data_IF_856874445397
#
_entry.id   IF_856874445397
#
_cell.length_a   1.000
_cell.length_b   1.000
_cell.length_c   1.000
_cell.angle_alpha   90.00
_cell.angle_beta   90.00
_cell.angle_gamma   90.00
#
_symmetry.space_group_name_H-M   'P 1'
#
loop_
_entity.id
_entity.type
_entity.pdbx_description
1 polymer ?
#
# COMPACT_ATOMS: atom_id res chain seq x y z
N UNK A 1 45.13 -25.32 29.56
CA UNK A 1 44.84 -25.89 28.38
C UNK A 1 44.02 -26.86 28.61
N UNK A 2 43.33 -27.58 29.51
CA UNK A 2 41.78 -28.22 30.28
C UNK A 2 40.92 -26.82 30.04
N UNK A 3 41.28 -25.84 30.86
CA UNK A 3 40.16 -24.53 30.91
C UNK A 3 39.14 -24.47 29.58
N UNK A 4 40.15 -24.29 28.57
CA UNK A 4 40.25 -24.07 27.25
C UNK A 4 39.22 -24.80 26.40
N UNK A 5 39.61 -25.99 26.43
CA UNK A 5 38.79 -26.94 25.94
C UNK A 5 37.42 -27.27 26.37
N UNK A 6 37.43 -26.88 27.81
CA UNK A 6 36.11 -27.23 28.43
C UNK A 6 35.22 -26.11 27.82
N UNK A 7 35.42 -25.03 27.93
CA UNK A 7 35.02 -23.47 27.48
C UNK A 7 34.22 -23.20 26.03
N UNK A 8 35.44 -23.95 25.16
CA UNK A 8 34.98 -24.66 23.79
C UNK A 8 34.08 -25.64 23.95
N UNK A 9 34.14 -26.20 24.52
CA UNK A 9 33.31 -27.31 24.41
C UNK A 9 31.48 -27.07 24.86
N UNK A 10 31.60 -26.30 26.08
CA UNK A 10 30.34 -25.58 26.31
C UNK A 10 29.69 -24.63 25.19
N UNK A 11 30.60 -23.94 24.55
CA UNK A 11 30.20 -22.78 23.23
C UNK A 11 29.38 -23.50 21.84
N UNK A 12 30.31 -24.76 21.73
CA UNK A 12 29.71 -25.60 20.52
C UNK A 12 28.54 -26.41 21.02
N UNK A 13 28.49 -26.92 22.23
CA UNK A 13 27.49 -27.59 22.98
C UNK A 13 26.31 -26.44 22.88
N UNK A 14 26.32 -25.15 23.17
CA UNK A 14 25.39 -24.01 23.96
C UNK A 14 24.90 -23.94 22.02
N UNK A 15 25.78 -23.76 21.41
CA UNK A 15 25.87 -23.40 19.20
C UNK A 15 24.65 -24.44 18.98
N UNK A 16 25.07 -25.83 19.35
CA UNK A 16 24.00 -26.67 19.03
C UNK A 16 22.54 -27.36 19.45
N UNK A 17 22.22 -26.64 20.49
CA UNK A 17 21.22 -26.25 21.26
C UNK A 17 19.92 -25.18 20.83
N UNK A 18 21.00 -23.93 20.09
CA UNK A 18 19.95 -22.53 19.83
C UNK A 18 19.78 -23.74 18.23
N UNK A 19 20.33 -24.36 17.69
CA UNK A 19 19.74 -24.81 16.53
C UNK A 19 18.69 -26.33 16.04
N UNK A 20 18.75 -26.24 17.06
CA UNK A 20 17.46 -27.32 17.36
C UNK A 20 15.94 -27.21 17.40
N UNK A 21 15.75 -25.76 18.18
CA UNK A 21 14.73 -25.68 18.67
C UNK A 21 13.83 -24.55 17.39
N UNK A 22 14.19 -24.57 16.08
CA UNK A 22 13.38 -23.48 15.28
C UNK A 22 13.29 -24.27 14.24
N UNK A 23 12.53 -25.57 13.94
CA UNK A 23 12.28 -26.22 12.75
C UNK A 23 10.70 -25.94 12.73
N UNK A 24 10.10 -24.82 12.95
CA UNK A 24 8.38 -24.80 12.72
C UNK A 24 8.39 -24.40 11.39
N UNK A 25 7.96 -24.63 10.38
CA UNK A 25 8.55 -24.09 9.06
C UNK A 25 7.61 -23.01 9.05
N UNK A 26 8.17 -21.62 8.98
CA UNK A 26 8.10 -20.42 8.41
C UNK A 26 8.01 -21.23 6.82
N UNK A 27 6.74 -21.14 6.06
CA UNK A 27 6.94 -21.17 4.61
C UNK A 27 7.45 -20.24 3.81
N UNK A 28 8.46 -19.98 2.60
CA UNK A 28 8.96 -19.34 2.13
C UNK A 28 7.22 -18.46 0.83
N UNK A 29 7.02 -17.32 1.42
CA UNK A 29 5.55 -16.71 0.79
C UNK A 29 5.80 -16.58 -0.47
N UNK A 30 5.57 -16.91 -1.54
CA UNK A 30 6.12 -16.40 -2.58
C UNK A 30 5.33 -15.31 -3.34
N UNK A 31 6.82 -14.90 -3.60
CA UNK A 31 6.53 -13.33 -4.35
C UNK A 31 6.83 -11.95 -2.81
N UNK A 32 7.08 -12.87 -1.55
CA UNK A 32 6.91 -12.55 -0.36
C UNK A 32 8.76 -12.27 0.51
N UNK A 33 8.60 -12.29 1.75
CA UNK A 33 10.21 -12.64 2.09
C UNK A 33 10.27 -14.56 1.72
N UNK A 34 11.88 -15.10 1.96
CA UNK A 34 12.02 -15.98 1.92
C UNK A 34 12.71 -16.11 3.59
N UNK A 35 12.37 -17.37 4.23
CA UNK A 35 13.10 -18.15 5.34
C UNK A 35 14.42 -17.82 5.35
N UNK A 36 14.67 -17.33 6.40
CA UNK A 36 16.21 -16.58 7.40
C UNK A 36 16.36 -15.73 6.49
N UNK A 37 15.73 -15.08 5.74
CA UNK A 37 16.32 -13.85 4.78
C UNK A 37 17.23 -12.73 5.43
N UNK A 38 17.99 -12.22 5.22
CA UNK A 38 19.32 -11.66 6.23
C UNK A 38 19.36 -9.78 4.99
N UNK A 39 18.93 -10.21 4.64
CA UNK A 39 19.24 -8.49 3.12
C UNK A 39 17.78 -8.45 2.43
N UNK A 40 17.08 -7.02 1.91
CA UNK A 40 15.87 -7.32 0.90
C UNK A 40 15.50 -8.69 0.26
N UNK A 41 14.38 -7.94 0.14
CA UNK A 41 14.14 -9.90 -0.85
C UNK A 41 14.38 -9.63 -2.23
N UNK A 42 14.76 -10.82 -2.96
CA UNK A 42 15.33 -10.80 -4.15
C UNK A 42 14.76 -9.55 -5.26
N UNK A 43 15.88 -9.16 -5.84
CA UNK A 43 15.13 -7.77 -6.59
C UNK A 43 14.38 -8.43 -7.65
N UNK A 44 13.55 -7.80 -8.44
CA UNK A 44 12.84 -7.70 -9.40
C UNK A 44 12.55 -6.61 -10.59
N UNK A 45 13.31 -5.89 -9.89
CA UNK A 45 13.93 -4.92 -10.75
C UNK A 45 15.02 -4.04 -10.82
N UNK A 46 15.49 -3.16 -12.02
CA UNK A 46 17.36 -2.88 -11.68
C UNK A 46 17.25 -1.68 -10.67
N UNK A 47 15.86 -0.92 -10.33
CA UNK A 47 15.93 -0.26 -9.16
C UNK A 47 15.88 -0.62 -7.85
N UNK A 48 15.65 -2.14 -7.79
CA UNK A 48 15.57 -3.06 -6.26
C UNK A 48 17.06 -3.80 -5.72
N UNK A 49 17.63 -4.03 -7.37
CA UNK A 49 19.12 -4.18 -7.45
C UNK A 49 20.17 -3.72 -7.22
N UNK A 50 20.14 -2.18 -7.54
CA UNK A 50 21.03 -1.06 -7.50
C UNK A 50 20.61 -0.92 -5.81
N UNK A 51 19.53 -0.88 -4.73
CA UNK A 51 19.88 -0.82 -3.63
C UNK A 51 19.78 -2.21 -2.90
N UNK A 52 19.68 -3.08 -3.21
CA UNK A 52 20.32 -4.37 -2.82
C UNK A 52 21.65 -4.31 -2.73
N UNK A 53 22.13 -3.95 -3.89
CA UNK A 53 23.70 -3.91 -4.06
C UNK A 53 24.77 -2.79 -2.61
N UNK A 54 23.72 -1.87 -2.76
CA UNK A 54 24.19 -0.52 -1.67
C UNK A 54 23.48 -0.74 -0.52
N UNK A 55 22.85 -1.34 -0.24
CA UNK A 55 22.57 -2.37 1.35
C UNK A 55 23.92 -3.42 1.86
N UNK A 56 23.71 -3.71 0.54
CA UNK A 56 24.87 -5.20 0.94
C UNK A 56 26.53 -4.66 0.84
N UNK A 57 27.03 -3.27 0.48
CA UNK A 57 28.25 -2.43 0.77
C UNK A 57 28.27 -1.68 2.10
N UNK A 58 26.85 -1.24 2.73
CA UNK A 58 26.61 -0.61 3.96
C UNK A 58 26.61 -1.65 4.76
N UNK A 59 26.44 -2.69 4.62
CA UNK A 59 26.02 -3.90 5.50
C UNK A 59 28.41 -4.27 5.97
N UNK A 60 28.51 -4.40 4.75
CA UNK A 60 30.12 -4.97 4.41
C UNK A 60 30.84 -4.13 5.21
N UNK A 61 30.53 -2.59 5.30
CA UNK A 61 31.33 -1.12 6.20
C UNK A 61 31.51 -1.81 7.46
N UNK A 62 29.59 -1.53 7.79
CA UNK A 62 29.38 -1.64 9.18
C UNK A 62 30.12 -2.73 9.94
N UNK A 63 30.34 -4.27 9.10
CA UNK A 63 30.70 -5.17 9.59
C UNK A 63 32.33 -4.68 9.94
N UNK A 64 32.62 -4.02 8.69
CA UNK A 64 34.30 -3.91 9.38
C UNK A 64 34.70 -3.00 10.08
N UNK A 65 33.95 -2.18 10.12
CA UNK A 65 34.26 -1.01 11.61
C UNK A 65 33.56 -2.00 13.14
N UNK A 66 32.82 -2.81 12.49
CA UNK A 66 32.28 -3.36 14.16
C UNK A 66 33.61 -4.15 14.78
N UNK A 67 33.62 -5.17 13.70
CA UNK A 67 34.79 -6.20 13.90
C UNK A 67 36.10 -5.04 14.24
N UNK A 68 36.62 -3.92 13.96
CA UNK A 68 37.77 -3.51 14.04
C UNK A 68 37.25 -2.85 15.74
N UNK A 69 36.66 -2.09 16.38
CA UNK A 69 36.12 -1.48 16.98
C UNK A 69 36.16 -2.22 18.50
N UNK A 70 35.34 -3.36 18.33
CA UNK A 70 35.27 -4.38 19.70
C UNK A 70 36.33 -5.19 19.40
N UNK A 71 36.93 -5.44 18.35
CA UNK A 71 38.65 -6.38 18.01
C UNK A 71 39.20 -5.47 18.87
N UNK A 72 39.77 -4.68 19.24
CA UNK A 72 40.30 -3.24 19.71
C UNK A 72 39.70 -3.35 21.30
N UNK A 73 38.47 -3.24 21.46
CA UNK A 73 37.63 -3.12 22.63
C UNK A 73 38.42 -4.69 23.52
N UNK A 74 38.06 -5.85 23.23
CA UNK A 74 38.11 -7.02 23.84
C UNK A 74 39.87 -7.05 23.93
N UNK A 75 40.80 -6.70 22.80
CA UNK A 75 41.81 -7.11 23.28
C UNK A 75 42.48 -5.95 24.71
N UNK A 76 41.62 -4.33 24.22
CA UNK A 76 41.86 -4.24 25.44
C UNK A 76 41.78 -4.89 27.03
N UNK A 77 40.24 -5.04 27.32
CA UNK A 77 39.79 -5.51 27.79
C UNK A 77 40.70 -6.81 28.62
N UNK A 78 41.59 -7.32 27.87
CA UNK A 78 41.85 -8.81 28.08
C UNK A 78 43.24 -8.76 28.57
N UNK A 79 44.51 -7.98 27.42
CA UNK A 79 45.64 -7.50 27.68
C UNK A 79 45.87 -6.25 28.42
N UNK A 80 45.36 -5.83 28.61
CA UNK A 80 45.40 -4.28 29.67
C UNK A 80 44.85 -4.44 30.85
N UNK A 81 44.34 -5.73 31.15
CA UNK A 81 43.57 -6.37 32.70
C UNK A 81 44.15 -6.07 34.03
N UNK A 82 44.09 -5.34 34.74
CA UNK A 82 44.58 -4.90 36.54
C UNK A 82 45.16 -5.83 37.11
N UNK A 83 44.59 -7.44 36.20
CA UNK A 83 44.82 -8.58 36.92
C UNK A 83 46.61 -9.73 36.49
N UNK A 84 46.83 -8.74 35.10
CA UNK A 84 48.19 -8.76 34.45
C UNK A 84 49.00 -8.06 34.88
N UNK A 85 48.87 -6.97 36.58
CA UNK A 85 50.07 -6.12 36.61
C UNK A 85 49.96 -4.98 35.54
N UNK A 86 49.27 -4.90 34.51
CA UNK A 86 49.20 -3.72 33.70
C UNK A 86 48.77 -2.28 34.35
N UNK A 87 50.02 -1.22 33.78
CA UNK A 87 49.70 -0.05 34.28
C UNK A 87 48.65 0.76 33.25
N UNK A 88 48.11 1.97 33.89
CA UNK A 88 47.34 2.93 32.72
C UNK A 88 48.44 3.64 32.03
N UNK A 89 48.64 4.10 30.92
CA UNK A 89 49.43 4.65 29.98
C UNK A 89 48.98 6.80 30.44
N UNK A 90 49.84 7.08 30.66
CA UNK A 90 49.74 8.47 31.19
C UNK A 90 49.61 9.90 30.12
N UNK A 91 48.65 8.96 28.54
CA UNK A 91 48.29 9.89 27.50
C UNK A 91 46.86 10.55 27.27
N UNK A 92 46.87 12.17 27.63
CA UNK A 92 45.93 12.54 27.63
C UNK A 92 45.38 13.34 25.70
N UNK A 93 46.05 12.77 24.73
CA UNK A 93 45.45 13.09 23.51
C UNK A 93 46.63 12.66 22.54
N UNK A 94 46.19 12.61 21.35
CA UNK A 94 46.68 12.00 20.13
C UNK A 94 46.57 12.61 18.62
N UNK A 95 46.99 13.80 18.67
CA UNK A 95 46.18 14.53 17.02
C UNK A 95 46.12 13.65 15.99
N UNK A 96 47.51 12.89 16.27
CA UNK A 96 47.48 12.08 14.91
C UNK A 96 46.47 10.80 14.48
N UNK A 97 45.69 10.37 15.98
CA UNK A 97 44.61 9.42 16.44
C UNK A 97 43.31 10.11 15.73
N UNK A 98 43.36 11.66 16.20
CA UNK A 98 42.04 12.55 16.13
C UNK A 98 41.98 12.26 14.57
N UNK A 99 42.71 12.75 14.42
CA UNK A 99 42.84 13.15 12.85
C UNK A 99 42.08 11.93 12.20
N UNK A 100 42.86 10.54 11.97
CA UNK A 100 42.57 9.09 11.83
C UNK A 100 40.88 9.40 11.75
N UNK A 101 40.37 9.08 12.93
CA UNK A 101 38.97 9.18 13.44
C UNK A 101 37.90 10.04 12.81
N UNK A 102 38.60 11.28 12.77
CA UNK A 102 37.92 12.16 11.55
C UNK A 102 37.68 12.08 10.19
N UNK A 103 38.85 12.20 9.46
CA UNK A 103 38.94 12.02 8.12
C UNK A 103 38.22 10.55 7.85
N UNK A 104 38.77 8.95 8.22
CA UNK A 104 38.27 8.11 7.43
C UNK A 104 36.52 7.76 7.74
N UNK A 105 35.79 7.93 8.80
CA UNK A 105 34.75 7.96 8.85
C UNK A 105 33.80 9.47 7.31
N UNK A 106 34.56 10.68 7.55
CA UNK A 106 34.03 11.23 6.49
C UNK A 106 34.00 10.97 4.96
N UNK A 107 35.80 10.50 4.68
CA UNK A 107 35.55 9.66 3.33
C UNK A 107 34.61 8.71 3.27
N UNK A 108 34.12 7.72 3.93
CA UNK A 108 33.59 6.43 4.46
C UNK A 108 32.16 6.97 3.53
N UNK A 109 31.52 7.95 4.03
CA UNK A 109 29.97 9.06 4.02
C UNK A 109 30.45 9.56 2.41
N UNK A 110 31.31 10.42 2.08
CA UNK A 110 31.63 10.59 0.57
C UNK A 110 31.35 9.65 -0.24
N UNK A 111 32.26 8.97 -0.01
CA UNK A 111 31.88 7.39 -0.46
C UNK A 111 30.59 6.67 -0.81
N UNK A 112 30.23 6.50 0.37
CA UNK A 112 28.64 6.02 -0.16
C UNK A 112 27.37 6.99 -0.70
N UNK A 113 27.82 8.23 -0.05
CA UNK A 113 26.69 9.59 -0.74
C UNK A 113 26.48 9.56 -2.17
N UNK A 114 28.17 9.59 -2.76
CA UNK A 114 27.75 9.09 -4.62
C UNK A 114 27.02 8.29 -5.09
N UNK A 115 27.15 7.41 -5.04
CA UNK A 115 26.00 5.90 -5.69
C UNK A 115 24.52 5.92 -5.10
N UNK A 116 24.56 6.14 -3.79
CA UNK A 116 23.40 7.09 -3.13
C UNK A 116 22.47 7.97 -3.95
N UNK A 117 23.16 8.63 -3.96
CA UNK A 117 22.47 10.09 -4.61
C UNK A 117 22.07 9.39 -5.79
N UNK A 118 23.17 8.81 -7.21
CA UNK A 118 22.58 7.92 -8.29
C UNK A 118 20.97 7.28 -7.99
N UNK A 119 20.97 6.33 -7.37
CA UNK A 119 19.87 6.08 -7.53
C UNK A 119 18.72 6.76 -6.57
N UNK A 120 18.72 7.84 -6.18
CA UNK A 120 17.74 8.75 -5.45
C UNK A 120 17.37 9.21 -6.88
N UNK A 121 18.29 9.58 -7.70
CA UNK A 121 17.79 10.42 -9.07
C UNK A 121 17.40 9.53 -9.97
N UNK A 122 17.63 8.57 -10.29
CA UNK A 122 17.15 7.60 -11.10
C UNK A 122 15.77 7.09 -10.59
N UNK A 123 15.31 6.55 -9.58
CA UNK A 123 13.97 6.39 -9.08
C UNK A 123 12.61 8.00 -8.94
N UNK A 124 12.98 8.82 -9.17
CA UNK A 124 12.56 10.21 -9.35
C UNK A 124 12.37 10.49 -10.96
N UNK A 125 12.85 9.62 -12.02
CA UNK A 125 12.74 9.79 -13.59
C UNK A 125 11.14 8.91 -13.22
N UNK A 126 10.26 9.56 -13.28
CA UNK A 126 9.13 9.35 -14.20
C UNK A 126 8.49 9.34 -15.50
N UNK A 127 9.37 10.00 -16.30
CA UNK A 127 9.18 10.03 -17.48
C UNK A 127 9.52 8.75 -18.64
N UNK A 128 8.70 9.57 -19.35
CA UNK A 128 8.16 7.55 -20.42
C UNK A 128 7.97 6.51 -19.92
N UNK A 129 6.89 6.81 -19.33
CA UNK A 129 6.16 5.71 -18.60
C UNK A 129 5.45 4.97 -19.90
N UNK A 130 5.11 3.61 -20.03
CA UNK A 130 4.28 2.46 -20.58
C UNK A 130 2.91 2.59 -20.32
N UNK A 131 3.23 2.72 -18.93
CA UNK A 131 1.58 2.07 -18.05
C UNK A 131 1.56 3.46 -16.50
N UNK A 132 0.41 3.93 -16.92
CA UNK A 132 0.36 5.02 -15.63
C UNK A 132 -0.38 4.43 -14.99
N UNK A 133 -0.71 4.22 -13.48
CA UNK A 133 -1.81 3.88 -12.41
C UNK A 133 -1.64 4.82 -11.49
N UNK A 134 -3.21 5.53 -10.93
CA UNK A 134 -3.35 6.31 -9.92
C UNK A 134 -3.41 5.54 -8.67
N UNK A 135 -2.65 5.19 -7.37
CA UNK A 135 -2.69 4.48 -6.31
C UNK A 135 -3.36 5.47 -5.38
N UNK A 136 -4.67 4.83 -4.86
CA UNK A 136 -5.51 5.66 -4.05
C UNK A 136 -5.43 4.98 -2.35
N UNK A 137 -4.79 5.51 -1.50
CA UNK A 137 -4.95 4.97 0.18
C UNK A 137 -6.26 4.82 0.44
N UNK A 138 -7.08 4.07 1.26
CA UNK A 138 -7.89 4.30 2.10
C UNK A 138 -7.73 3.26 3.52
N UNK A 139 -8.32 3.38 4.56
CA UNK A 139 -8.68 2.69 5.57
C UNK A 139 -9.64 1.81 5.43
N UNK A 140 -9.39 0.41 5.44
CA UNK A 140 -8.14 -0.25 4.69
C UNK A 140 -7.71 -0.92 3.58
N UNK A 141 -7.51 -0.14 2.53
CA UNK A 141 -8.06 -0.83 1.18
C UNK A 141 -7.17 0.13 0.26
N UNK A 142 -6.44 -0.64 -0.76
CA UNK A 142 -6.27 0.30 -2.06
C UNK A 142 -7.28 0.55 -3.16
N UNK A 143 -7.44 1.71 -3.99
CA UNK A 143 -7.85 1.79 -4.90
C UNK A 143 -6.73 1.90 -6.08
N UNK A 144 -7.17 1.40 -7.61
CA UNK A 144 -6.51 1.29 -8.53
C UNK A 144 -6.93 2.22 -9.87
N UNK A 145 -6.49 3.20 -9.98
CA UNK A 145 -6.99 3.75 -11.90
C UNK A 145 -5.66 3.81 -12.40
N UNK A 146 -6.43 3.12 -13.66
CA UNK A 146 -5.26 3.17 -14.66
C UNK A 146 -5.64 4.22 -15.61
N UNK A 147 -4.89 5.47 -15.48
CA UNK A 147 -5.11 6.43 -15.86
C UNK A 147 -4.19 7.10 -17.22
N UNK A 148 -3.49 5.85 -17.67
CA UNK A 148 -2.55 6.04 -19.24
C UNK A 148 -2.70 5.04 -19.51
N UNK A 149 -2.13 4.60 -20.84
CA UNK A 149 -1.41 3.18 -21.38
C UNK A 149 -2.56 1.88 -21.95
N UNK A 150 -1.93 0.90 -21.94
CA UNK A 150 -2.80 -0.05 -22.10
C UNK A 150 -3.49 -0.58 -20.36
N UNK A 151 -5.14 -0.76 -20.92
CA UNK A 151 -5.80 -0.70 -20.11
C UNK A 151 -6.49 0.71 -19.55
N UNK A 152 -6.19 1.67 -19.84
CA UNK A 152 -6.87 3.18 -19.32
C UNK A 152 -8.23 2.92 -19.29
N UNK A 153 -8.99 3.47 -18.02
CA UNK A 153 -10.17 3.50 -17.79
C UNK A 153 -10.53 2.21 -17.10
N UNK A 154 -9.70 1.46 -16.79
CA UNK A 154 -9.99 0.32 -16.00
C UNK A 154 -9.81 1.23 -14.07
N UNK A 155 -10.52 0.58 -13.31
CA UNK A 155 -11.00 0.98 -11.90
C UNK A 155 -11.37 0.28 -11.48
N UNK A 156 -10.52 -0.61 -9.88
CA UNK A 156 -10.84 -1.16 -9.06
C UNK A 156 -10.49 -1.01 -7.24
N UNK A 157 -11.16 -1.16 -6.54
CA UNK A 157 -10.90 -1.24 -5.05
C UNK A 157 -10.24 -2.74 -5.00
N UNK A 158 -8.73 -2.85 -4.30
CA UNK A 158 -8.21 -3.91 -3.75
C UNK A 158 -8.51 -4.12 -2.00
N UNK A 159 -9.17 -5.32 -1.74
CA UNK A 159 -9.35 -5.02 -0.12
C UNK A 159 -8.78 -6.85 0.36
N UNK A 160 -8.51 -6.55 1.49
CA UNK A 160 -7.64 -7.90 1.63
C UNK A 160 -8.65 -9.11 1.75
N UNK A 161 -8.10 -10.70 1.62
CA UNK A 161 -8.91 -11.70 1.27
C UNK A 161 -9.01 -12.22 2.15
N UNK A 162 -8.40 -12.30 3.34
CA UNK A 162 -7.95 -13.44 4.74
C UNK A 162 -9.21 -13.72 5.00
N UNK A 163 -9.95 -14.19 5.49
CA UNK A 163 -11.16 -14.50 6.32
C UNK A 163 -10.87 -14.11 7.77
N UNK A 164 -11.86 -13.22 8.28
CA UNK A 164 -12.19 -12.90 9.40
C UNK A 164 -12.23 -13.99 10.44
N UNK A 165 -12.63 -15.02 10.23
CA UNK A 165 -12.11 -16.22 11.69
C UNK A 165 -10.85 -16.54 11.59
N UNK A 166 -10.21 -16.16 10.54
CA UNK A 166 -8.41 -16.26 10.74
C UNK A 166 -7.56 -15.27 11.65
N UNK A 167 -8.54 -13.80 11.23
CA UNK A 167 -7.86 -12.42 11.86
C UNK A 167 -8.47 -13.05 13.56
N UNK A 168 -9.42 -13.26 13.76
CA UNK A 168 -10.21 -13.45 14.79
C UNK A 168 -9.66 -14.93 15.77
N UNK A 169 -8.70 -15.58 15.00
CA UNK A 169 -7.98 -16.62 15.72
C UNK A 169 -9.24 -17.62 15.81
N UNK A 170 -10.20 -17.95 15.44
CA UNK A 170 -11.11 -18.93 15.07
C UNK A 170 -10.92 -19.99 14.26
N UNK A 171 -10.03 -19.75 13.00
CA UNK A 171 -9.84 -20.47 11.79
C UNK A 171 -7.83 -20.50 12.41
N UNK A 172 -7.20 -21.75 12.05
CA UNK A 172 -6.20 -21.54 11.59
C UNK A 172 -5.50 -20.52 10.55
N UNK A 173 -4.47 -19.91 11.00
CA UNK A 173 -4.08 -19.04 9.83
C UNK A 173 -3.38 -20.01 8.90
N UNK A 174 -3.28 -19.16 7.67
CA UNK A 174 -3.04 -19.59 6.26
C UNK A 174 -1.50 -19.21 6.06
N UNK A 175 -0.68 -20.11 4.99
CA UNK A 175 0.03 -19.78 4.99
C UNK A 175 0.86 -18.00 4.03
N UNK A 176 -0.91 -17.58 3.61
CA UNK A 176 -0.60 -16.38 2.91
C UNK A 176 -1.50 -14.92 3.87
N UNK A 177 -1.29 -15.55 5.36
CA UNK A 177 -2.22 -14.68 6.16
C UNK A 177 -1.71 -13.28 6.14
N UNK A 178 -2.44 -11.95 6.09
CA UNK A 178 -2.60 -10.66 5.42
C UNK A 178 -1.95 -10.44 4.48
N UNK A 179 -1.31 -11.26 3.32
CA UNK A 179 -0.48 -10.94 2.55
C UNK A 179 -1.27 -11.56 0.85
N UNK A 180 -2.73 -11.65 1.08
CA UNK A 180 -3.52 -11.74 -0.25
C UNK A 180 -4.71 -10.96 -0.31
N UNK A 181 -5.33 -10.51 -1.30
CA UNK A 181 -6.14 -9.54 -2.21
C UNK A 181 -6.84 -10.50 -2.86
N UNK A 182 -8.10 -9.68 -2.71
CA UNK A 182 -9.43 -9.93 -3.85
C UNK A 182 -9.01 -9.41 -5.41
N UNK A 183 -8.11 -8.29 -5.73
CA UNK A 183 -8.04 -7.89 -6.91
C UNK A 183 -6.58 -7.21 -6.79
N UNK A 184 -5.49 -8.03 -7.43
CA UNK A 184 -4.64 -7.78 -7.32
C UNK A 184 -4.25 -6.37 -8.28
N UNK A 185 -3.30 -5.51 -8.20
CA UNK A 185 -2.83 -4.83 -9.25
C UNK A 185 -2.37 -5.65 -10.80
N UNK A 186 -2.46 -5.32 -11.65
CA UNK A 186 -2.11 -6.48 -12.55
C UNK A 186 -1.20 -5.37 -13.71
N UNK A 187 0.04 -5.61 -14.11
CA UNK A 187 1.18 -4.84 -14.73
C UNK A 187 1.99 -5.62 -15.86
N UNK A 188 2.03 -5.22 -17.13
CA UNK A 188 2.98 -6.11 -18.06
C UNK A 188 4.81 -6.03 -18.13
N UNK A 189 5.28 -7.37 -17.62
CA UNK A 189 6.61 -7.04 -17.68
C UNK A 189 7.52 -6.52 -18.55
N UNK A 190 8.43 -6.16 -18.52
CA UNK A 190 9.17 -5.09 -19.08
C UNK A 190 8.80 -4.09 -19.23
N UNK A 191 7.54 -3.23 -18.99
CA UNK A 191 7.33 -2.02 -19.28
C UNK A 191 7.54 -1.30 -18.12
N UNK A 192 7.80 0.11 -18.35
CA UNK A 192 8.19 1.32 -17.56
C UNK A 192 6.64 1.62 -16.64
N UNK A 193 6.44 1.46 -15.72
CA UNK A 193 4.83 1.68 -15.01
C UNK A 193 5.46 3.10 -13.72
N UNK A 194 4.64 3.63 -14.03
CA UNK A 194 4.71 4.69 -13.26
C UNK A 194 3.08 4.84 -12.07
N UNK A 195 3.66 5.02 -10.89
CA UNK A 195 2.55 4.47 -10.16
C UNK A 195 2.72 6.47 -9.62
N UNK A 196 0.97 6.49 -9.39
CA UNK A 196 0.31 7.95 -9.06
C UNK A 196 0.07 7.99 -7.54
N UNK A 197 0.55 8.19 -6.31
CA UNK A 197 0.05 8.30 -5.10
C UNK A 197 -0.81 9.03 -4.61
N UNK A 198 -1.77 8.95 -3.84
CA UNK A 198 -2.81 9.78 -3.24
C UNK A 198 -3.32 9.22 -1.82
N UNK A 199 -3.95 9.87 -1.03
CA UNK A 199 -5.03 8.84 -0.32
C UNK A 199 -6.14 9.59 0.02
N UNK A 200 -7.24 9.32 0.39
CA UNK A 200 -8.52 9.66 0.20
C UNK A 200 -9.09 10.18 1.95
N UNK A 201 -8.14 9.58 2.97
CA UNK A 201 -8.65 10.08 4.27
C UNK A 201 -7.13 10.29 5.11
N UNK A 202 -6.42 9.19 5.74
CA UNK A 202 -5.09 9.12 6.11
C UNK A 202 -3.71 9.03 5.28
N UNK A 203 -2.86 9.80 5.65
CA UNK A 203 -1.65 8.60 4.92
C UNK A 203 -1.38 7.46 5.55
N UNK A 204 -1.03 7.09 3.77
CA UNK A 204 -0.28 5.83 3.96
C UNK A 204 0.67 5.95 3.21
N UNK A 205 1.41 4.39 3.05
CA UNK A 205 2.45 4.44 1.99
C UNK A 205 2.65 3.13 0.92
N UNK A 206 2.39 2.97 -0.11
CA UNK A 206 2.64 2.06 -0.90
C UNK A 206 3.82 1.15 -1.27
N UNK A 207 3.77 -0.01 -0.52
CA UNK A 207 5.49 -0.72 -1.05
C UNK A 207 5.41 -1.37 -1.26
N UNK A 208 5.99 -1.92 -1.87
CA UNK A 208 6.82 -3.35 -2.84
C UNK A 208 7.89 -3.56 -2.94
N UNK A 209 8.76 -4.42 -1.79
CA UNK A 209 10.32 -4.64 -1.53
C UNK A 209 11.07 -5.23 -2.99
N UNK A 210 10.41 -6.57 -3.44
CA UNK A 210 10.92 -6.79 -4.53
C UNK A 210 11.36 -5.50 -5.69
N UNK A 211 10.38 -5.02 -5.56
CA UNK A 211 10.65 -3.52 -6.71
C UNK A 211 11.41 -2.11 -6.31
N UNK A 212 11.57 -2.24 -4.81
CA UNK A 212 12.49 -1.19 -4.48
C UNK A 212 11.72 -0.24 -4.64
N UNK A 213 10.31 -0.36 -4.25
CA UNK A 213 9.75 1.39 -4.64
C UNK A 213 9.08 1.36 -3.12
N UNK A 214 9.04 2.30 -2.40
CA UNK A 214 8.26 2.79 -1.50
C UNK A 214 7.59 4.23 -2.03
N UNK A 215 6.73 4.58 -2.17
CA UNK A 215 5.37 5.99 -1.45
C UNK A 215 4.32 5.89 -0.85
N UNK A 216 5.05 7.17 -0.25
CA UNK A 216 3.58 7.48 0.51
C UNK A 216 2.48 7.86 -0.22
N UNK A 217 1.20 7.67 0.46
CA UNK A 217 0.12 8.30 -0.27
C UNK A 217 -0.67 9.07 0.44
N UNK A 218 -0.49 10.68 0.31
CA UNK A 218 -0.93 11.85 1.32
C UNK A 218 -2.01 12.22 0.69
N UNK A 219 -2.94 12.27 1.75
CA UNK A 219 -4.36 13.44 1.46
C UNK A 219 -4.06 14.42 0.79
N UNK A 220 -4.65 14.66 0.12
CA UNK A 220 -4.25 16.51 -1.07
C UNK A 220 -3.13 16.64 -1.52
N UNK A 221 -2.40 15.64 -1.89
CA UNK A 221 -1.28 15.52 -2.62
C UNK A 221 -1.17 14.39 -3.20
N UNK A 222 -0.50 14.74 -5.00
CA UNK A 222 -0.02 13.60 -5.54
C UNK A 222 1.47 13.47 -5.38
N UNK A 223 2.08 11.97 -5.32
CA UNK A 223 3.37 11.71 -5.28
C UNK A 223 3.44 10.95 -6.60
N UNK A 224 4.87 10.23 -7.58
CA UNK A 224 5.03 9.69 -8.17
C UNK A 224 6.87 9.31 -7.82
N UNK A 225 6.16 7.52 -8.54
CA UNK A 225 7.33 7.17 -8.58
C UNK A 225 7.14 5.98 -9.76
N UNK A 226 7.98 5.43 -9.92
CA UNK A 226 8.17 3.87 -11.04
C UNK A 226 9.09 2.74 -10.88
N UNK A 227 8.53 2.14 -11.49
CA UNK A 227 8.79 0.49 -11.56
C UNK A 227 9.20 -0.41 -13.03
N UNK A 228 9.60 -1.15 -13.09
CA UNK A 228 10.19 -1.83 -14.19
C UNK A 228 10.55 -3.40 -13.89
N UNK A 229 9.58 -4.14 -13.51
CA UNK A 229 9.33 -5.63 -13.21
C UNK A 229 9.93 -6.30 -14.42
N UNK A 230 11.12 -7.30 -14.11
CA UNK A 230 12.70 -7.87 -14.88
C UNK A 230 11.79 -9.30 -15.15
N UNK A 231 10.71 -10.03 -14.51
CA UNK A 231 10.13 -11.17 -14.76
C UNK A 231 8.82 -11.07 -14.16
N UNK A 232 8.41 -12.20 -15.48
CA UNK A 232 6.45 -12.53 -14.90
C UNK A 232 6.27 -13.24 -13.32
N UNK A 233 5.32 -12.83 -12.66
CA UNK A 233 5.02 -13.62 -11.28
C UNK A 233 3.93 -12.71 -10.23
N UNK A 234 4.09 -12.98 -9.16
CA UNK A 234 3.41 -12.35 -7.98
C UNK A 234 3.90 -11.84 -6.85
N UNK A 235 3.93 -10.40 -6.23
CA UNK A 235 4.86 -9.78 -5.59
C UNK A 235 4.15 -9.33 -4.48
N UNK A 236 4.75 -9.25 -3.35
CA UNK A 236 4.13 -8.72 -2.52
C UNK A 236 4.65 -7.94 -1.89
N UNK A 237 3.27 -6.64 -1.30
CA UNK A 237 4.14 -5.49 -0.09
C UNK A 237 2.71 -5.05 0.72
N UNK A 238 3.02 -4.09 1.46
CA UNK A 238 1.96 -3.62 2.33
C UNK A 238 2.02 -2.23 2.67
N UNK A 239 1.27 -2.12 3.14
CA UNK A 239 1.09 -0.30 3.99
C UNK A 239 2.28 0.06 4.69
N UNK A 240 2.88 1.15 4.72
CA UNK A 240 4.02 1.01 5.20
C UNK A 240 4.36 2.32 6.37
N UNK A 241 3.21 3.20 6.09
CA UNK A 241 2.74 4.25 6.68
C UNK A 241 1.68 4.00 8.12
N UNK A 242 1.76 4.24 9.81
CA UNK A 242 0.01 3.61 10.02
C UNK A 242 -0.64 4.78 10.22
N UNK A 243 -1.76 4.05 9.54
CA UNK A 243 -3.17 4.56 9.03
C UNK A 243 -4.11 4.42 9.99
N UNK A 244 -4.13 3.69 11.28
CA UNK A 244 -5.24 3.40 12.29
C UNK A 244 -5.01 1.85 12.63
N UNK A 245 -5.81 1.64 13.13
CA UNK A 245 -6.19 -0.07 14.16
C UNK A 245 -6.09 -1.39 13.16
N UNK A 246 -6.20 -1.26 11.51
CA UNK A 246 -6.58 -2.05 10.51
C UNK A 246 -4.89 -1.58 9.51
N UNK A 247 -4.36 -1.16 9.95
CA UNK A 247 -2.75 -1.07 9.17
C UNK A 247 -2.31 -2.07 8.76
N UNK A 248 -2.06 -3.41 9.41
CA UNK A 248 -1.64 -4.71 8.96
C UNK A 248 -2.95 -5.00 7.65
N UNK A 249 -3.87 -4.48 7.51
CA UNK A 249 -5.27 -5.32 6.89
C UNK A 249 -5.14 -4.68 5.53
N UNK A 250 -4.48 -4.26 4.89
CA UNK A 250 -4.46 -3.64 3.53
C UNK A 250 -3.10 -3.87 3.25
N UNK A 251 -2.66 -5.38 2.28
CA UNK A 251 -1.33 -5.72 1.27
C UNK A 251 -1.53 -5.16 0.40
N UNK A 252 -0.62 -4.81 -0.43
CA UNK A 252 -0.36 -4.92 -1.73
C UNK A 252 0.13 -6.41 -2.73
N UNK A 253 -0.83 -6.45 -3.33
CA UNK A 253 -0.25 -7.54 -3.99
C UNK A 253 -0.39 -7.05 -6.11
N UNK A 254 1.20 -6.97 -6.38
CA UNK A 254 1.35 -7.07 -8.43
C UNK A 254 1.49 -8.37 -8.94
N UNK A 255 0.51 -8.22 -9.62
CA UNK A 255 1.05 -9.65 -10.39
C UNK A 255 1.54 -8.89 -12.08
N UNK A 256 2.47 -9.24 -12.09
CA UNK A 256 3.54 -8.89 -13.31
C UNK A 256 3.02 -10.19 -14.43
N UNK A 257 2.20 -9.59 -15.68
CA UNK A 257 2.27 -10.65 -16.57
C UNK A 257 2.97 -10.58 -17.86
N UNK A 258 2.62 -11.55 -18.71
CA UNK A 258 3.52 -11.58 -19.92
C UNK A 258 2.62 -10.40 -21.08
N UNK A 259 3.24 -9.67 -21.92
CA UNK A 259 2.87 -8.96 -23.03
C UNK A 259 1.14 -9.50 -23.15
N UNK A 260 0.96 -11.00 -23.37
CA UNK A 260 0.38 -11.51 -23.92
C UNK A 260 -0.97 -11.74 -22.99
N UNK A 261 -0.57 -12.18 -21.83
CA UNK A 261 -1.40 -12.19 -20.49
C UNK A 261 -2.08 -10.87 -20.19
N UNK A 262 -1.52 -10.03 -19.81
CA UNK A 262 -1.70 -8.65 -19.66
C UNK A 262 -2.93 -7.66 -20.83
N UNK A 263 -2.78 -7.94 -22.16
CA UNK A 263 -3.36 -7.46 -23.08
C UNK A 263 -4.94 -8.93 -23.27
N UNK A 264 -4.80 -10.13 -22.35
CA UNK A 264 -6.16 -10.86 -22.38
C UNK A 264 -6.75 -10.03 -21.36
N UNK A 265 -6.06 -9.84 -20.09
CA UNK A 265 -6.48 -9.48 -18.77
C UNK A 265 -7.12 -7.44 -19.19
N UNK A 266 -6.86 -6.97 -19.59
CA UNK A 266 -7.43 -5.71 -20.12
C UNK A 266 -8.44 -5.89 -21.31
N UNK A 267 -8.79 -6.89 -21.82
CA UNK A 267 -10.11 -7.09 -22.60
C UNK A 267 -11.08 -7.51 -21.76
N UNK A 268 -10.51 -8.53 -21.06
CA UNK A 268 -11.57 -9.44 -19.83
C UNK A 268 -11.85 -8.33 -19.06
N UNK A 269 -11.59 -7.06 -18.17
CA UNK A 269 -11.57 -6.31 -17.28
C UNK A 269 -12.80 -5.59 -18.39
N UNK A 270 -11.69 -4.66 -19.65
CA UNK A 270 -13.34 -4.07 -20.50
C UNK A 270 -14.63 -4.82 -20.36
N UNK A 271 -14.72 -6.16 -20.79
CA UNK A 271 -15.81 -6.90 -21.23
C UNK A 271 -16.56 -6.74 -20.29
N UNK A 272 -16.09 -7.26 -19.23
CA UNK A 272 -16.92 -7.39 -17.53
C UNK A 272 -17.38 -5.91 -17.29
N UNK A 273 -16.21 -4.42 -17.01
CA UNK A 273 -16.70 -3.36 -17.43
C UNK A 273 -18.00 -3.11 -18.06
N UNK A 274 -17.67 -3.68 -19.42
CA UNK A 274 -19.02 -3.02 -20.56
C UNK A 274 -20.49 -3.96 -20.37
N UNK A 275 -19.88 -5.21 -19.71
CA UNK A 275 -21.72 -5.83 -19.11
C UNK A 275 -22.04 -5.55 -17.79
N UNK A 276 -20.84 -4.69 -16.79
CA UNK A 276 -20.88 -3.61 -15.90
C UNK A 276 -21.66 -3.05 -16.11
N UNK A 277 -21.52 -2.23 -17.32
CA UNK A 277 -22.03 -1.03 -18.08
C UNK A 277 -23.43 -0.91 -17.93
N UNK A 278 -24.39 -0.98 -17.24
CA UNK A 278 -25.62 -1.31 -16.94
C UNK A 278 -26.68 -0.56 -17.85
N UNK A 279 -27.18 -1.37 -19.28
CA UNK A 279 -28.15 -0.70 -19.98
C UNK A 279 -29.58 -0.05 -18.88
N UNK A 280 -29.34 1.42 -19.20
CA UNK A 280 -30.08 2.24 -18.48
C UNK A 280 -31.59 1.94 -18.38
N UNK A 281 -32.24 0.63 -19.14
CA UNK A 281 -33.63 0.34 -19.50
C UNK A 281 -33.67 -0.83 -18.95
N UNK A 282 -32.70 -1.38 -18.09
CA UNK A 282 -32.88 -2.62 -17.50
C UNK A 282 -33.55 -2.21 -16.37
N UNK A 283 -34.27 -2.73 -15.70
CA UNK A 283 -35.79 -2.96 -14.55
C UNK A 283 -34.14 -3.58 -13.39
N UNK A 284 -34.18 -2.85 -12.12
CA UNK A 284 -33.37 -3.73 -11.17
C UNK A 284 -34.30 -3.92 -10.03
N UNK A 285 -34.00 -5.12 -9.55
CA UNK A 285 -34.15 -4.79 -8.24
C UNK A 285 -34.07 -4.56 -6.68
N UNK A 286 -34.75 -4.13 -5.56
CA UNK A 286 -34.06 -3.71 -4.31
C UNK A 286 -33.11 -4.14 -3.74
N UNK A 287 -33.07 -5.41 -4.05
CA UNK A 287 -31.45 -5.71 -3.33
C UNK A 287 -30.35 -6.03 -4.65
N UNK A 288 -30.59 -5.85 -5.57
CA UNK A 288 -29.59 -5.15 -6.74
C UNK A 288 -29.24 -3.89 -6.33
N UNK A 289 -29.83 -2.92 -6.40
CA UNK A 289 -29.55 -1.66 -5.99
C UNK A 289 -29.22 -1.36 -4.68
N UNK A 290 -29.74 -1.89 -3.74
CA UNK A 290 -29.34 -2.02 -2.43
C UNK A 290 -28.26 -1.96 -2.27
N UNK A 291 -27.36 -3.09 -2.50
CA UNK A 291 -26.35 -3.85 -3.08
C UNK A 291 -25.22 -2.45 -3.38
N UNK A 292 -25.44 -2.43 -4.63
CA UNK A 292 -25.03 -1.50 -5.42
C UNK A 292 -24.60 -0.13 -4.91
N UNK A 293 -26.07 0.31 -4.32
CA UNK A 293 -25.78 1.86 -3.84
C UNK A 293 -24.72 1.79 -2.45
N UNK A 294 -25.06 0.91 -1.87
CA UNK A 294 -23.96 0.66 -0.05
C UNK A 294 -22.35 0.58 -0.89
N UNK A 295 -22.44 -0.13 -2.08
CA UNK A 295 -20.69 0.41 -2.61
C UNK A 295 -20.51 1.59 -3.09
N UNK A 296 -21.04 2.24 -3.75
CA UNK A 296 -20.98 3.29 -4.31
C UNK A 296 -21.55 4.60 -3.03
N UNK A 297 -22.47 4.36 -2.26
CA UNK A 297 -22.09 5.56 -0.83
C UNK A 297 -21.03 5.21 -0.52
N UNK A 298 -20.30 3.91 -0.30
CA UNK A 298 -19.24 3.70 0.70
C UNK A 298 -18.17 4.56 -0.15
N UNK A 299 -17.87 4.62 -1.22
CA UNK A 299 -16.98 5.11 -2.03
C UNK A 299 -16.22 6.48 -1.99
N UNK A 300 -17.71 7.20 -2.07
CA UNK A 300 -18.17 8.60 -3.08
C UNK A 300 -19.03 9.12 -1.53
N UNK A 301 -20.03 9.10 -0.74
CA UNK A 301 -20.69 9.56 -0.30
C UNK A 301 -20.45 9.44 1.45
N UNK A 302 -19.93 8.98 2.20
CA UNK A 302 -19.60 8.46 2.87
C UNK A 302 -18.56 9.05 3.79
N UNK A 303 -17.86 9.71 3.41
CA UNK A 303 -16.77 10.66 3.52
C UNK A 303 -17.46 11.81 4.28
N UNK A 304 -18.33 12.05 3.60
CA UNK A 304 -18.83 13.15 4.10
C UNK A 304 -20.11 13.23 5.31
N UNK A 305 -20.95 12.29 4.34
CA UNK A 305 -22.02 11.98 5.04
C UNK A 305 -21.82 10.59 6.29
N UNK A 306 -21.07 10.34 6.35
CA UNK A 306 -20.61 9.03 7.24
C UNK A 306 -20.71 8.20 7.00
N UNK A 307 -20.66 6.84 7.37
CA UNK A 307 -21.16 5.37 6.67
C UNK A 307 -22.45 5.19 7.90
N UNK A 308 -22.73 6.14 8.93
CA UNK A 308 -24.41 5.90 9.53
C UNK A 308 -24.94 6.72 8.73
N UNK A 309 -24.36 7.72 7.94
CA UNK A 309 -26.01 8.42 7.24
C UNK A 309 -25.91 9.94 7.99
N UNK A 310 -25.69 9.69 9.33
CA UNK A 310 -26.26 11.03 10.22
C UNK A 310 -25.03 12.45 10.12
N UNK A 311 -24.22 12.37 9.16
CA UNK A 311 -23.23 13.42 8.61
C UNK A 311 -22.29 13.97 9.93
N UNK A 312 -21.60 14.87 10.37
CA UNK A 312 -21.16 15.71 10.71
C UNK A 312 -20.27 16.91 10.58
N UNK A 313 -20.11 17.37 11.79
CA UNK A 313 -19.36 18.86 11.89
C UNK A 313 -20.34 19.41 10.81
N UNK A 314 -20.02 20.15 9.58
CA UNK A 314 -20.56 21.31 8.54
C UNK A 314 -21.24 20.29 7.45
N UNK A 315 -21.32 19.16 7.48
CA UNK A 315 -21.43 18.06 6.61
C UNK A 315 -23.10 17.28 7.33
N UNK A 316 -24.61 17.85 6.68
CA UNK A 316 -25.72 16.95 6.99
C UNK A 316 -25.67 15.95 6.70
N UNK A 317 -26.89 15.58 7.58
CA UNK A 317 -27.21 13.81 8.10
C UNK A 317 -27.80 13.43 6.79
N UNK A 318 -28.09 12.28 6.02
CA UNK A 318 -28.67 11.89 5.04
C UNK A 318 -29.83 11.24 5.79
N UNK A 319 -29.69 10.86 7.04
CA UNK A 319 -30.54 9.50 8.26
C UNK A 319 -31.71 10.75 8.65
N UNK A 320 -32.93 10.55 8.11
CA UNK A 320 -34.10 11.14 8.11
C UNK A 320 -34.34 12.63 7.57
N UNK A 321 -33.12 13.03 6.65
CA UNK A 321 -33.20 14.06 5.73
C UNK A 321 -34.59 14.34 5.02
N UNK A 322 -34.97 15.60 4.54
CA UNK A 322 -36.12 16.02 4.11
C UNK A 322 -35.90 15.85 2.66
N UNK A 323 -35.21 15.91 1.91
CA UNK A 323 -34.92 15.51 0.59
C UNK A 323 -34.77 14.06 0.30
N UNK A 324 -34.06 13.36 1.30
CA UNK A 324 -33.49 12.00 1.02
C UNK A 324 -35.11 11.28 1.35
N UNK A 325 -35.95 11.93 1.82
CA UNK A 325 -37.75 11.23 2.28
C UNK A 325 -38.29 11.46 1.58
N UNK A 326 -37.83 12.85 0.83
CA UNK A 326 -39.14 13.52 -0.27
C UNK A 326 -38.97 13.12 -1.40
N UNK A 327 -39.46 13.87 -2.81
CA UNK A 327 -39.96 13.28 -4.30
C UNK A 327 -38.26 12.66 -4.44
N UNK A 328 -38.66 11.69 -5.04
CA UNK A 328 -37.46 11.08 -5.83
C UNK A 328 -36.70 11.77 -6.74
N UNK A 329 -37.59 12.77 -7.77
CA UNK A 329 -37.02 14.19 -8.37
C UNK A 329 -35.96 15.03 -7.45
N UNK A 330 -36.51 15.35 -6.87
CA UNK A 330 -35.43 16.32 -6.05
C UNK A 330 -34.39 15.71 -5.21
N UNK A 331 -34.33 14.38 -4.79
CA UNK A 331 -32.82 13.59 -4.57
C UNK A 331 -31.84 13.37 -5.99
N UNK A 332 -33.04 12.91 -7.06
CA UNK A 332 -32.33 12.73 -8.18
C UNK A 332 -31.45 14.20 -8.64
N UNK A 333 -31.97 15.42 -8.68
CA UNK A 333 -31.09 16.31 -8.80
C UNK A 333 -30.17 16.93 -8.09
N UNK A 334 -30.79 16.40 -6.62
CA UNK A 334 -29.36 16.97 -5.39
C UNK A 334 -28.46 16.39 -5.95
N UNK A 335 -28.20 14.74 -6.63
CA UNK A 335 -27.32 14.26 -6.83
C UNK A 335 -26.28 14.40 -7.83
N UNK A 336 -27.47 14.46 -9.17
CA UNK A 336 -26.74 14.48 -10.45
C UNK A 336 -25.96 15.94 -10.08
N UNK A 337 -26.63 17.03 -9.44
CA UNK A 337 -26.26 18.84 -9.25
C UNK A 337 -25.73 19.55 -8.52
N UNK A 338 -25.20 18.55 -7.62
CA UNK A 338 -24.93 19.38 -6.06
C UNK A 338 -25.83 19.52 -5.50
N UNK A 339 -25.76 20.45 -4.36
CA UNK A 339 -26.24 21.94 -3.83
C UNK A 339 -25.41 22.51 -3.09
N UNK A 340 -25.57 23.84 -2.72
CA UNK A 340 -24.64 25.05 -2.33
C UNK A 340 -25.93 25.65 -1.76
N UNK A 341 -25.37 25.37 -0.40
CA UNK A 341 -26.19 26.42 0.98
C UNK A 341 -25.12 27.06 1.49
N UNK A 342 -25.73 28.46 1.72
CA UNK A 342 -25.04 29.34 2.58
C UNK A 342 -24.32 29.00 4.15
N UNK A 343 -23.16 28.93 4.38
CA UNK A 343 -22.47 28.89 5.58
C UNK A 343 -22.42 27.08 5.40
N UNK A 344 -22.61 26.25 5.06
CA UNK A 344 -22.52 25.13 4.18
C UNK A 344 -21.23 24.57 3.12
N UNK A 345 -20.36 23.73 3.45
CA UNK A 345 -19.78 22.71 2.52
C UNK A 345 -20.73 22.86 1.30
N UNK A 346 -19.91 22.88 -0.15
CA UNK A 346 -20.91 22.65 -1.13
C UNK A 346 -20.85 20.89 -1.28
N UNK A 347 -21.89 20.25 -1.62
CA UNK A 347 -22.28 18.87 -2.07
C UNK A 347 -22.11 18.93 -3.28
N UNK A 348 -20.63 18.35 -4.10
CA UNK A 348 -20.26 17.98 -5.70
C UNK A 348 -21.18 18.10 -6.67
N UNK A 349 -21.53 18.12 -7.63
CA UNK A 349 -21.77 17.04 -8.71
C UNK A 349 -21.31 15.62 -8.64
N UNK A 350 -21.97 15.07 -9.13
CA UNK A 350 -21.87 13.71 -9.79
C UNK A 350 -22.45 13.29 -10.76
N UNK A 351 -22.77 14.32 -11.91
CA UNK A 351 -23.32 14.15 -12.79
C UNK A 351 -22.44 13.49 -14.23
N UNK A 352 -21.34 13.83 -13.66
CA UNK A 352 -19.77 13.04 -14.61
C UNK A 352 -19.33 11.94 -14.16
N UNK A 353 -19.17 11.97 -12.86
CA UNK A 353 -18.46 11.01 -12.10
C UNK A 353 -19.39 9.61 -12.31
N UNK A 354 -20.82 9.58 -11.99
CA UNK A 354 -21.64 8.23 -11.73
C UNK A 354 -22.50 8.33 -12.78
N UNK A 355 -22.57 6.82 -13.20
CA UNK A 355 -23.14 6.56 -14.51
C UNK A 355 -25.13 6.45 -14.05
N UNK A 356 -25.92 6.49 -14.85
CA UNK A 356 -27.42 6.36 -13.93
C UNK A 356 -27.93 4.82 -13.61
N UNK A 357 -27.49 3.79 -13.38
CA UNK A 357 -27.48 2.82 -12.70
C UNK A 357 -26.80 3.39 -11.27
N UNK A 358 -25.38 3.50 -11.15
CA UNK A 358 -24.54 3.87 -10.04
C UNK A 358 -25.67 5.03 -9.28
N UNK A 359 -26.28 5.96 -9.89
CA UNK A 359 -27.02 7.18 -9.02
C UNK A 359 -28.28 6.58 -8.49
N UNK A 360 -29.12 5.76 -9.58
CA UNK A 360 -30.04 5.07 -9.23
C UNK A 360 -30.07 4.25 -7.94
N UNK A 361 -28.70 3.06 -7.86
CA UNK A 361 -28.39 2.25 -6.79
C UNK A 361 -28.27 3.26 -5.37
N UNK A 362 -27.25 4.16 -5.86
CA UNK A 362 -27.09 5.13 -4.47
C UNK A 362 -28.45 5.91 -3.66
N UNK A 363 -28.84 6.47 -4.65
CA UNK A 363 -30.68 6.92 -4.34
C UNK A 363 -31.37 6.06 -3.70
N UNK A 364 -31.23 4.90 -4.11
CA UNK A 364 -32.77 3.77 -3.81
C UNK A 364 -31.86 3.37 -2.09
N UNK A 365 -30.55 3.15 -2.11
CA UNK A 365 -29.99 2.80 -1.32
C UNK A 365 -30.36 3.65 0.28
N UNK A 366 -29.68 5.01 0.17
CA UNK A 366 -29.95 6.09 1.03
C UNK A 366 -31.93 6.20 1.43
N UNK A 367 -32.35 6.23 0.75
CA UNK A 367 -33.93 6.14 0.83
C UNK A 367 -34.53 4.83 1.61
N UNK A 368 -33.32 3.79 1.80
CA UNK A 368 -33.57 2.38 2.51
C UNK A 368 -33.23 2.05 3.46
N UNK A 369 -31.75 3.00 3.78
CA UNK A 369 -30.89 2.67 4.84
C UNK A 369 -30.92 3.78 5.67
N UNK A 370 -30.47 3.32 6.97
CA UNK A 370 -30.39 3.77 8.53
C UNK A 370 -32.15 3.82 8.71
N UNK A 371 -32.33 4.74 9.43
CA UNK A 371 -33.97 5.01 9.75
C UNK A 371 -34.69 5.40 8.26
N UNK A 372 -34.28 5.70 7.64
CA UNK A 372 -35.09 5.85 6.54
C UNK A 372 -36.10 5.05 5.79
N UNK A 373 -35.98 3.75 5.43
CA UNK A 373 -37.26 3.20 4.81
C UNK A 373 -38.05 3.01 4.47
N UNK A 374 -38.10 4.10 3.33
CA UNK A 374 -39.38 4.23 2.11
C UNK A 374 -39.56 3.32 1.51
N UNK A 375 -39.44 2.47 1.67
CA UNK A 375 -39.77 1.35 0.10
C UNK A 375 -39.35 1.55 -1.17
N UNK A 376 -39.29 2.53 -1.62
CA UNK A 376 -38.94 3.20 -2.98
C UNK A 376 -37.83 2.60 -3.33
N UNK A 377 -38.11 2.46 -4.59
CA UNK A 377 -36.88 1.73 -5.68
C UNK A 377 -36.54 3.01 -6.52
N UNK A 378 -35.31 3.63 -6.80
CA UNK A 378 -35.27 4.65 -8.35
C UNK A 378 -34.62 3.51 -9.17
N UNK A 379 -35.24 3.87 -10.49
CA UNK A 379 -34.22 3.21 -11.61
C UNK A 379 -33.77 3.73 -11.99
N UNK A 380 -32.55 2.96 -13.16
CA UNK A 380 -31.52 3.94 -13.91
C UNK A 380 -32.15 4.93 -14.89
N UNK A 381 -33.34 4.28 -15.41
CA UNK A 381 -34.64 5.22 -16.31
C UNK A 381 -35.14 6.79 -15.81
N UNK A 382 -34.92 6.83 -14.74
CA UNK A 382 -35.79 7.97 -13.96
C UNK A 382 -34.49 8.96 -13.79
N UNK A 383 -33.39 8.07 -13.32
CA UNK A 383 -31.86 9.46 -13.71
C UNK A 383 -31.48 9.59 -14.71
N UNK A 384 -31.92 8.77 -15.85
CA UNK A 384 -31.31 9.17 -17.39
C UNK A 384 -32.43 10.16 -17.95
N UNK A 385 -33.61 10.18 -17.16
CA UNK A 385 -34.67 11.34 -17.84
C UNK A 385 -34.73 12.43 -17.32
N UNK A 386 -33.89 12.91 -15.80
CA UNK A 386 -34.22 13.68 -15.37
C UNK A 386 -32.46 14.54 -15.96
N UNK A 387 -31.49 13.47 -16.00
CA UNK A 387 -30.35 13.90 -16.98
C UNK A 387 -30.32 14.75 -18.42
N UNK A 388 -31.75 14.25 -19.07
CA UNK A 388 -31.90 14.62 -20.28
C UNK A 388 -32.72 16.03 -19.92
N UNK A 389 -33.53 16.09 -19.25
CA UNK A 389 -34.08 17.34 -19.33
C UNK A 389 -33.71 18.38 -18.74
N UNK A 390 -32.40 18.13 -17.79
CA UNK A 390 -31.37 19.33 -17.06
C UNK A 390 -30.73 20.13 -18.48
N UNK A 391 -30.61 19.36 -19.87
CA UNK A 391 -29.83 19.76 -20.87
C UNK A 391 -30.87 21.04 -22.01
N UNK A 392 -32.12 21.61 -21.45
CA UNK A 392 -32.55 22.46 -21.86
C UNK A 392 -32.55 23.47 -20.75
#
# INVERSE_FOLDING_TARGET
MKIMKRALAVLLAGGSLLTAGVAQAVNDSPGGPALYELNFQPPATHIAETLYSLHTLMLIICLVIFLGVFGVMFYSIFAHRKSRGHQPAHFHESTTVEIIWTVVPFLIVILMALPATKAVVAMKDTSNADLTVKVTGYQWKWGYDYVNGPGEGISFVSTLSTPRAQVDGTEPKSDLYLQEVDKPLVVPVNRKIRIITTAADVVHSWYVPAFGVKQDAIPGFTRDTWFKADRVGTFRGFCTELCGKEHAFMPVVVEVLSDADYAKWVNDQKQQMAAAADDPNKTFTMAELQARGLAVYSQNCAVCHQASGKGGGAFPALDGDAVVKGPVADHINVVLHGKQEAGKPAMPNWDKALNDVEIAAVITYERNAWDNHSGEIVQPKQVAAARAGSKT
#
